data_IF_983507358353
#
_entry.id   IF_983507358353
#
_cell.length_a   1.000
_cell.length_b   1.000
_cell.length_c   1.000
_cell.angle_alpha   90.00
_cell.angle_beta   90.00
_cell.angle_gamma   90.00
#
_symmetry.space_group_name_H-M   'P 1'
#
loop_
_entity.id
_entity.type
_entity.pdbx_description
1 polymer ?
#
# COMPACT_ATOMS: atom_id res chain seq x y z
N UNK A 1 -27.62 -47.21 65.43
CA UNK A 1 -28.46 -45.89 66.08
C UNK A 1 -27.78 -44.56 65.09
N UNK A 2 -28.90 -43.25 65.33
CA UNK A 2 -28.00 -41.98 64.85
C UNK A 2 -27.57 -41.78 63.61
N UNK A 3 -28.70 -40.93 63.05
CA UNK A 3 -28.27 -39.80 61.70
C UNK A 3 -27.40 -38.96 62.08
N UNK A 4 -26.68 -38.34 61.22
CA UNK A 4 -26.66 -36.73 60.93
C UNK A 4 -26.02 -36.52 59.77
N UNK A 5 -27.06 -35.24 58.63
CA UNK A 5 -26.54 -34.40 58.08
C UNK A 5 -25.01 -33.73 58.04
N UNK A 6 -24.51 -33.04 56.62
CA UNK A 6 -24.74 -32.17 56.49
C UNK A 6 -23.37 -31.57 55.16
N UNK A 7 -23.92 -30.88 54.23
CA UNK A 7 -23.15 -30.45 52.70
C UNK A 7 -21.77 -29.61 53.36
N UNK A 8 -21.06 -29.82 52.68
CA UNK A 8 -20.09 -28.62 51.87
C UNK A 8 -19.64 -28.89 50.72
N UNK A 9 -20.20 -27.64 49.83
CA UNK A 9 -19.70 -27.52 48.09
C UNK A 9 -17.81 -27.22 48.30
N UNK A 10 -17.05 -27.37 47.57
CA UNK A 10 -15.89 -26.73 47.42
C UNK A 10 -15.77 -26.85 46.34
N UNK A 11 -15.70 -25.24 45.69
CA UNK A 11 -15.69 -24.78 44.19
C UNK A 11 -14.24 -25.09 43.74
N UNK A 12 -13.12 -25.92 43.11
CA UNK A 12 -12.30 -25.69 42.59
C UNK A 12 -12.16 -25.10 41.42
N UNK A 13 -11.78 -23.82 41.46
CA UNK A 13 -11.67 -23.06 40.23
C UNK A 13 -10.40 -23.55 39.58
N UNK A 14 -10.31 -24.03 38.17
CA UNK A 14 -9.36 -24.01 37.30
C UNK A 14 -9.11 -23.33 36.78
N UNK A 15 -7.68 -22.40 37.11
CA UNK A 15 -7.48 -21.29 36.05
C UNK A 15 -7.01 -21.79 34.95
N UNK A 16 -7.92 -21.98 34.06
CA UNK A 16 -7.11 -21.75 32.47
C UNK A 16 -6.52 -20.84 32.30
N UNK A 17 -5.06 -20.71 32.15
CA UNK A 17 -4.01 -19.90 31.52
C UNK A 17 -4.74 -19.51 29.77
N UNK A 18 -5.19 -18.54 29.91
CA UNK A 18 -5.33 -18.25 28.56
C UNK A 18 -4.21 -17.03 28.05
N UNK A 19 -3.37 -17.74 27.31
CA UNK A 19 -2.13 -17.68 26.66
C UNK A 19 -2.75 -16.54 25.42
N UNK A 20 -2.56 -15.61 26.10
CA UNK A 20 -3.00 -14.19 25.26
C UNK A 20 -1.40 -13.65 24.35
N UNK A 21 -2.26 -14.64 23.10
CA UNK A 21 -0.94 -14.28 22.24
C UNK A 21 -1.22 -12.64 21.91
N UNK A 22 -0.40 -12.06 21.72
CA UNK A 22 -0.10 -10.70 21.47
C UNK A 22 -0.16 -10.41 19.85
N UNK A 23 -0.87 -9.84 18.90
CA UNK A 23 -0.35 -10.01 17.82
C UNK A 23 0.72 -8.65 18.17
N UNK A 24 2.13 -9.30 17.29
CA UNK A 24 3.38 -8.89 16.90
C UNK A 24 2.76 -7.51 16.21
N UNK A 25 2.24 -6.18 16.77
CA UNK A 25 1.66 -5.30 15.66
C UNK A 25 3.64 -4.80 15.35
N UNK A 26 3.38 -5.11 14.21
CA UNK A 26 4.51 -4.20 13.66
C UNK A 26 4.00 -2.75 13.06
N UNK A 27 4.68 -2.04 13.97
CA UNK A 27 4.59 0.02 14.15
C UNK A 27 5.46 -0.31 12.51
N UNK A 28 4.31 -0.16 11.12
CA UNK A 28 4.62 -0.06 10.01
C UNK A 28 5.83 1.15 10.17
N UNK A 29 6.86 1.28 9.60
CA UNK A 29 8.06 2.29 9.95
C UNK A 29 7.71 3.35 9.12
N UNK A 30 7.15 4.71 9.15
CA UNK A 30 7.30 5.64 9.70
C UNK A 30 8.11 6.50 10.42
N UNK A 31 8.84 5.74 10.79
CA UNK A 31 10.53 5.86 10.96
C UNK A 31 11.10 6.79 10.21
N UNK A 32 11.58 8.02 10.58
CA UNK A 32 12.11 8.87 9.51
C UNK A 32 13.35 7.83 9.68
N UNK A 33 13.70 7.22 8.54
CA UNK A 33 14.93 6.67 8.24
C UNK A 33 15.89 7.81 7.83
N UNK A 34 16.60 7.94 8.64
CA UNK A 34 18.45 9.04 9.14
C UNK A 34 18.39 9.47 7.63
N UNK A 35 18.33 10.49 6.63
CA UNK A 35 18.11 10.72 5.50
C UNK A 35 17.45 10.31 4.39
N UNK A 36 15.90 9.91 4.81
CA UNK A 36 14.98 9.74 3.53
C UNK A 36 15.24 8.23 3.09
N UNK A 37 15.83 7.40 3.95
CA UNK A 37 16.35 5.48 3.75
C UNK A 37 15.38 4.71 2.90
N UNK A 38 15.10 4.11 1.94
CA UNK A 38 13.91 2.87 1.55
C UNK A 38 13.91 2.16 2.58
N UNK A 39 12.46 2.27 3.08
CA UNK A 39 12.34 1.28 4.40
C UNK A 39 11.46 0.08 3.98
N UNK A 40 11.37 -0.25 2.56
CA UNK A 40 11.15 -2.15 2.11
C UNK A 40 11.45 -2.19 1.29
N UNK A 41 12.47 -3.21 1.15
CA UNK A 41 13.14 -3.82 0.31
C UNK A 41 12.25 -4.83 -0.93
N UNK A 42 11.23 -4.38 -1.70
CA UNK A 42 10.73 -4.97 -2.70
C UNK A 42 11.51 -4.85 -3.71
N UNK A 43 11.86 -6.08 -4.57
CA UNK A 43 12.59 -6.23 -5.81
C UNK A 43 12.20 -4.94 -6.82
N UNK A 44 13.12 -4.01 -7.23
CA UNK A 44 13.02 -3.21 -8.27
C UNK A 44 12.49 -1.92 -7.49
N UNK A 45 12.21 -1.57 -6.18
CA UNK A 45 12.38 -0.22 -5.27
C UNK A 45 13.49 0.44 -5.45
N UNK A 46 14.43 -0.01 -5.30
CA UNK A 46 15.95 1.13 -5.53
C UNK A 46 16.19 1.46 -7.05
N UNK A 47 15.66 0.55 -8.20
CA UNK A 47 15.60 1.21 -9.43
C UNK A 47 14.56 2.67 -9.40
N UNK A 48 13.64 2.48 -8.94
CA UNK A 48 12.16 3.45 -8.90
C UNK A 48 12.79 4.81 -8.14
N UNK A 49 13.81 4.37 -6.54
CA UNK A 49 13.77 5.33 -5.64
C UNK A 49 15.00 6.03 -6.61
N UNK A 50 16.40 5.72 -7.49
CA UNK A 50 17.19 6.23 -8.13
C UNK A 50 16.74 6.81 -9.13
N UNK A 51 15.28 6.40 -10.12
CA UNK A 51 14.52 7.24 -11.15
C UNK A 51 13.91 8.20 -10.96
N UNK A 52 13.51 8.48 -9.49
CA UNK A 52 13.05 9.41 -8.37
C UNK A 52 13.91 10.58 -8.37
N UNK A 53 15.37 10.02 -7.88
CA UNK A 53 15.97 10.96 -8.00
C UNK A 53 16.66 12.02 -8.72
N UNK A 54 16.97 11.18 -9.72
CA UNK A 54 17.19 11.45 -10.97
C UNK A 54 16.15 12.82 -11.41
N UNK A 55 15.02 11.97 -11.96
CA UNK A 55 13.93 13.04 -11.89
C UNK A 55 13.94 14.60 -11.31
N UNK A 56 13.95 14.33 -10.10
CA UNK A 56 13.93 15.94 -9.09
C UNK A 56 15.39 16.76 -9.51
N UNK A 57 16.11 16.03 -9.88
CA UNK A 57 17.43 16.40 -10.50
C UNK A 57 17.52 17.25 -11.45
N UNK A 58 16.44 16.93 -12.31
CA UNK A 58 15.94 17.38 -14.07
C UNK A 58 14.90 18.32 -13.93
N UNK A 59 14.21 18.55 -12.54
CA UNK A 59 12.98 19.02 -12.48
C UNK A 59 11.99 19.10 -12.95
N UNK A 60 11.60 17.47 -13.59
CA UNK A 60 10.55 16.92 -13.94
C UNK A 60 9.63 16.52 -12.82
N UNK A 61 10.66 16.15 -11.04
CA UNK A 61 9.47 16.00 -9.87
C UNK A 61 9.75 16.83 -9.04
N UNK A 62 9.07 17.49 -8.53
CA UNK A 62 9.55 18.43 -7.06
C UNK A 62 10.66 18.41 -6.03
N UNK A 63 11.24 18.88 -5.90
CA UNK A 63 12.40 18.98 -4.78
C UNK A 63 11.79 17.66 -3.73
N UNK A 64 12.95 17.09 -3.07
CA UNK A 64 12.29 16.95 -1.42
C UNK A 64 12.14 18.00 -0.57
N UNK A 65 11.26 17.79 -0.14
CA UNK A 65 10.35 18.69 0.80
C UNK A 65 10.98 19.11 2.32
N UNK A 66 12.20 19.85 2.05
CA UNK A 66 12.61 20.15 3.50
C UNK A 66 11.44 20.92 4.14
N UNK A 67 10.49 21.11 4.25
CA UNK A 67 9.65 22.19 5.59
C UNK A 67 9.46 20.84 6.50
N UNK A 68 9.17 21.43 7.44
CA UNK A 68 8.76 20.77 8.40
C UNK A 68 7.71 20.65 8.46
N UNK A 69 6.61 19.73 7.51
CA UNK A 69 5.44 19.21 7.47
C UNK A 69 5.54 17.58 8.13
N UNK A 70 4.73 17.86 9.29
CA UNK A 70 4.55 16.83 10.02
C UNK A 70 4.28 15.24 9.42
N UNK A 71 4.57 14.14 9.92
CA UNK A 71 4.47 12.60 9.44
C UNK A 71 2.95 12.46 8.93
N UNK A 72 2.19 12.75 10.13
CA UNK A 72 1.06 12.87 10.32
C UNK A 72 0.20 13.32 8.88
N UNK A 73 0.54 14.32 8.53
CA UNK A 73 0.03 15.33 7.36
C UNK A 73 0.76 14.54 6.08
N UNK A 74 2.05 14.25 6.06
CA UNK A 74 2.36 13.73 5.04
C UNK A 74 1.81 12.49 4.70
N UNK A 75 1.19 11.22 5.41
CA UNK A 75 0.41 9.90 5.30
C UNK A 75 -0.91 10.83 5.02
N UNK A 76 -1.77 11.83 5.72
CA UNK A 76 -2.81 12.40 5.08
C UNK A 76 -2.88 12.43 4.13
N UNK A 77 -2.24 12.74 3.33
CA UNK A 77 -1.41 13.51 1.54
C UNK A 77 -1.20 12.34 0.63
N UNK A 78 -0.74 11.29 1.18
CA UNK A 78 -0.08 10.30 0.45
C UNK A 78 -1.65 9.33 0.54
N UNK A 79 -2.17 9.13 1.45
CA UNK A 79 -3.23 8.42 1.18
C UNK A 79 -4.92 9.15 0.51
N UNK A 80 -4.80 10.44 0.67
CA UNK A 80 -5.49 11.39 -0.50
C UNK A 80 -4.92 10.97 -1.55
N UNK A 81 -3.74 10.83 -1.83
CA UNK A 81 -3.35 10.68 -3.88
C UNK A 81 -3.57 9.09 -4.37
N UNK A 82 -3.92 8.01 -2.90
CA UNK A 82 -4.24 6.57 -3.39
C UNK A 82 -5.53 6.53 -3.41
N UNK A 83 -6.31 7.23 -2.59
CA UNK A 83 -7.77 7.29 -2.67
C UNK A 83 -8.15 7.96 -3.97
N UNK A 84 -7.48 8.93 -4.43
CA UNK A 84 -7.75 9.81 -5.85
C UNK A 84 -7.74 8.76 -7.01
N UNK A 85 -6.38 7.73 -6.74
CA UNK A 85 -6.04 6.41 -7.53
C UNK A 85 -7.50 5.49 -7.53
N UNK A 86 -7.72 5.32 -6.67
CA UNK A 86 -9.07 4.65 -6.07
C UNK A 86 -10.19 5.00 -7.38
N UNK A 87 -10.37 6.78 -7.22
CA UNK A 87 -11.45 7.15 -7.77
C UNK A 87 -11.38 6.94 -9.41
N UNK A 88 -9.92 7.25 -10.18
CA UNK A 88 -9.96 7.22 -11.36
C UNK A 88 -9.96 5.77 -11.76
N UNK A 89 -9.57 4.54 -11.20
CA UNK A 89 -9.68 3.59 -11.48
C UNK A 89 -11.24 2.80 -11.24
N UNK A 90 -12.01 3.82 -10.41
CA UNK A 90 -13.56 3.51 -10.59
C UNK A 90 -13.73 3.83 -11.57
N UNK A 91 -14.15 5.32 -12.42
CA UNK A 91 -14.35 6.00 -13.60
C UNK A 91 -13.88 5.07 -15.06
N UNK A 92 -12.80 4.64 -14.80
CA UNK A 92 -12.66 4.27 -16.02
C UNK A 92 -12.88 2.75 -16.01
N UNK A 93 -13.32 2.03 -15.19
CA UNK A 93 -13.67 0.81 -15.21
C UNK A 93 -14.47 -0.07 -16.20
N UNK A 94 -15.33 0.54 -16.34
CA UNK A 94 -16.65 0.46 -17.76
C UNK A 94 -15.70 -0.05 -19.11
N UNK A 95 -14.83 1.07 -18.87
CA UNK A 95 -13.69 1.26 -20.34
C UNK A 95 -12.79 -0.04 -20.23
N UNK A 96 -12.27 -0.44 -19.41
CA UNK A 96 -11.39 -1.96 -19.36
C UNK A 96 -11.96 -3.09 -19.60
N UNK A 97 -13.46 -3.51 -19.89
CA UNK A 97 -13.76 -4.79 -20.44
C UNK A 97 -13.40 -5.53 -19.28
N UNK A 98 -13.18 -5.65 -18.22
CA UNK A 98 -12.88 -6.23 -16.91
C UNK A 98 -13.39 -7.86 -17.17
N UNK A 99 -13.17 -8.98 -18.13
CA UNK A 99 -13.82 -10.12 -17.96
C UNK A 99 -13.33 -10.84 -16.95
N UNK A 100 -12.44 -10.11 -15.78
CA UNK A 100 -11.66 -11.05 -14.97
C UNK A 100 -11.13 -9.58 -13.94
N UNK A 101 -11.66 -9.66 -12.36
CA UNK A 101 -11.70 -9.06 -11.50
C UNK A 101 -10.18 -8.60 -11.10
N UNK A 102 -9.56 -7.77 -11.65
CA UNK A 102 -8.01 -7.61 -11.33
C UNK A 102 -7.84 -6.73 -9.95
N UNK A 103 -7.05 -8.09 -9.36
CA UNK A 103 -6.20 -7.57 -8.22
C UNK A 103 -4.42 -7.11 -8.84
N UNK A 104 -4.47 -6.35 -7.73
CA UNK A 104 -2.70 -5.59 -7.40
C UNK A 104 -2.53 -5.14 -6.40
N UNK A 105 -1.15 -4.95 -6.10
CA UNK A 105 -0.75 -4.22 -4.61
C UNK A 105 -0.06 -3.92 -5.58
N UNK A 106 0.27 -2.30 -4.88
CA UNK A 106 0.55 -0.83 -5.14
C UNK A 106 1.49 -0.15 -4.10
N UNK A 107 2.72 -0.31 -4.02
CA UNK A 107 3.71 0.04 -2.96
C UNK A 107 4.41 1.92 -3.53
N UNK A 108 4.23 2.57 -2.35
CA UNK A 108 4.47 3.95 -2.70
C UNK A 108 6.24 3.53 -1.66
N UNK A 109 7.40 3.63 -3.16
CA UNK A 109 8.81 3.77 -2.44
C UNK A 109 9.34 5.15 -1.62
N UNK A 110 10.00 4.42 -1.31
CA UNK A 110 10.29 5.36 -0.18
C UNK A 110 10.07 5.25 1.76
N UNK A 111 8.50 5.75 1.50
CA UNK A 111 8.07 5.39 2.74
C UNK A 111 7.27 4.11 3.05
N UNK A 112 7.10 3.03 1.81
CA UNK A 112 7.31 1.62 2.26
C UNK A 112 5.33 1.71 2.55
N UNK A 113 4.53 2.27 1.92
CA UNK A 113 3.43 2.49 2.12
C UNK A 113 3.00 1.37 0.99
N UNK A 114 2.16 0.16 1.65
CA UNK A 114 1.16 -0.84 0.46
C UNK A 114 0.29 -0.66 0.45
N UNK A 115 -0.65 -1.15 -0.38
CA UNK A 115 -2.08 -1.07 -0.86
C UNK A 115 -2.52 -1.81 -1.34
N UNK A 116 -3.65 -2.17 -1.25
CA UNK A 116 -4.38 -3.56 -2.25
C UNK A 116 -5.27 -2.89 -3.39
N UNK A 117 -5.37 -3.49 -3.94
CA UNK A 117 -6.78 -2.74 -5.10
C UNK A 117 -6.82 -4.44 -5.73
N UNK A 118 -8.28 -4.11 -5.93
CA UNK A 118 -9.06 -5.67 -6.69
C UNK A 118 -10.93 -4.79 -7.35
N UNK A 119 -10.25 -4.55 -8.58
CA UNK A 119 -11.40 -4.09 -9.54
C UNK A 119 -12.73 -5.27 -9.66
N UNK A 120 -13.32 -4.82 -9.12
CA UNK A 120 -15.02 -5.52 -9.22
C UNK A 120 -15.77 -4.91 -10.25
N UNK A 121 -17.03 -5.76 -10.82
CA UNK A 121 -17.79 -5.23 -11.18
C UNK A 121 -18.88 -3.97 -10.15
N UNK A 122 -18.71 -4.30 -8.70
CA UNK A 122 -19.29 -3.38 -7.88
C UNK A 122 -18.16 -2.23 -7.58
N UNK A 123 -17.15 -2.03 -8.37
CA UNK A 123 -16.84 -0.83 -8.43
C UNK A 123 -14.97 -1.55 -7.59
N UNK A 124 -13.94 -0.67 -7.47
CA UNK A 124 -12.77 -0.67 -6.93
C UNK A 124 -12.85 -0.84 -5.29
N UNK A 125 -12.29 -1.55 -4.61
CA UNK A 125 -12.08 -2.05 -3.37
C UNK A 125 -11.16 -1.69 -3.42
N UNK A 126 -10.75 -1.46 -1.79
CA UNK A 126 -8.80 -1.09 -1.85
C UNK A 126 -9.31 -0.79 -0.23
N UNK A 127 -7.78 -1.56 -0.07
CA UNK A 127 -7.13 -1.76 1.65
C UNK A 127 -5.70 -0.84 1.38
N UNK A 128 -5.75 -0.04 2.46
CA UNK A 128 -4.63 1.05 2.47
C UNK A 128 -3.45 0.19 3.83
N UNK A 129 -2.40 0.50 3.65
CA UNK A 129 -1.99 0.33 5.43
C UNK A 129 -1.86 -0.91 5.29
N UNK A 130 -1.31 -2.16 3.89
CA UNK A 130 -1.30 -3.51 4.37
C UNK A 130 0.12 -3.97 4.68
N UNK A 131 0.15 -5.27 4.86
CA UNK A 131 1.56 -5.43 5.16
C UNK A 131 2.41 -5.54 4.21
N UNK A 132 2.24 -6.28 2.65
CA UNK A 132 3.32 -6.17 1.50
C UNK A 132 2.25 -6.81 0.31
N UNK A 133 2.68 -7.33 -0.58
CA UNK A 133 1.87 -7.23 -1.75
C UNK A 133 1.20 -8.88 -1.74
N UNK A 134 0.05 -8.29 -2.04
CA UNK A 134 -1.03 -9.70 -2.76
C UNK A 134 0.11 -11.04 -3.57
N UNK A 135 -0.40 -12.15 -2.73
CA UNK A 135 0.63 -12.97 -2.89
C UNK A 135 0.14 -13.41 -5.04
N UNK A 136 1.20 -13.90 -5.98
CA UNK A 136 0.83 -14.20 -6.88
C UNK A 136 0.09 -12.94 -7.54
N UNK A 137 0.04 -11.69 -7.56
CA UNK A 137 -0.40 -11.08 -8.16
C UNK A 137 1.09 -9.69 -8.23
N UNK A 138 0.00 -8.68 -9.40
CA UNK A 138 1.17 -7.92 -9.77
C UNK A 138 1.06 -6.65 -8.69
N UNK A 139 2.62 -6.27 -8.75
CA UNK A 139 2.89 -5.31 -7.56
C UNK A 139 3.48 -4.31 -8.68
N UNK A 140 2.81 -2.89 -8.70
CA UNK A 140 3.20 -1.77 -8.53
C UNK A 140 3.95 -1.07 -7.71
N UNK A 141 5.09 -0.48 -8.22
CA UNK A 141 5.49 -0.08 -7.84
C UNK A 141 6.09 1.58 -8.16
N UNK A 142 5.87 2.96 -7.20
CA UNK A 142 6.09 4.02 -7.59
C UNK A 142 6.43 5.24 -6.36
N UNK A 143 6.94 6.50 -6.76
CA UNK A 143 7.08 7.34 -5.60
C UNK A 143 5.59 8.41 -5.17
N UNK A 144 5.50 8.46 -4.26
CA UNK A 144 4.26 9.23 -4.26
C UNK A 144 4.23 10.25 -4.64
N UNK A 145 5.72 11.57 -5.44
CA UNK A 145 5.36 12.35 -6.18
C UNK A 145 5.10 12.03 -7.49
N UNK A 146 5.88 10.89 -8.13
CA UNK A 146 5.21 10.46 -9.03
C UNK A 146 4.34 10.21 -9.15
N UNK A 147 3.31 8.94 -8.52
CA UNK A 147 2.37 9.11 -8.75
C UNK A 147 1.21 10.34 -8.62
N UNK A 148 1.27 11.43 -7.56
CA UNK A 148 0.66 12.84 -7.76
C UNK A 148 0.84 13.38 -8.71
N UNK A 149 2.25 13.41 -9.43
CA UNK A 149 2.29 13.88 -10.89
C UNK A 149 1.61 13.67 -11.92
N UNK A 150 1.21 12.38 -12.20
CA UNK A 150 0.39 11.28 -12.97
C UNK A 150 -1.06 11.70 -12.33
N UNK A 151 -1.56 12.08 -11.50
CA UNK A 151 -3.17 12.19 -11.03
C UNK A 151 -3.17 13.57 -11.22
N UNK A 152 -2.42 14.32 -11.57
CA UNK A 152 -2.68 15.70 -11.80
C UNK A 152 -2.65 16.25 -13.11
N UNK A 153 -2.22 14.84 -14.11
CA UNK A 153 -1.80 14.33 -15.68
C UNK A 153 -0.80 16.01 -16.23
N UNK A 154 0.52 16.02 -14.81
CA UNK A 154 1.57 16.89 -14.96
C UNK A 154 2.77 15.86 -15.58
N UNK A 155 2.37 14.37 -15.59
CA UNK A 155 3.23 13.14 -16.38
C UNK A 155 2.12 11.90 -16.53
N UNK A 156 2.92 11.72 -18.00
CA UNK A 156 1.72 10.81 -18.29
C UNK A 156 1.96 9.27 -17.84
N UNK A 157 1.61 8.06 -17.71
CA UNK A 157 1.79 6.91 -17.80
C UNK A 157 3.24 6.50 -18.55
N UNK A 158 3.25 6.43 -19.65
CA UNK A 158 3.55 6.26 -20.86
C UNK A 158 5.27 6.89 -20.58
N UNK A 159 5.19 7.79 -20.60
CA UNK A 159 6.28 8.99 -19.91
C UNK A 159 7.12 8.29 -18.33
N UNK A 160 5.81 7.98 -17.45
CA UNK A 160 6.42 7.59 -16.13
C UNK A 160 7.43 6.49 -16.02
N UNK A 161 6.76 5.26 -17.10
CA UNK A 161 7.16 4.05 -17.05
C UNK A 161 8.55 4.20 -18.15
N UNK A 162 8.79 4.90 -19.30
CA UNK A 162 10.22 4.79 -19.61
C UNK A 162 11.48 5.27 -18.77
N UNK A 163 11.38 6.29 -17.74
CA UNK A 163 11.46 7.04 -16.75
C UNK A 163 11.90 6.39 -15.41
N UNK A 164 11.25 5.10 -15.73
CA UNK A 164 11.29 4.23 -14.54
C UNK A 164 10.68 4.60 -13.33
N UNK A 165 9.81 5.50 -13.26
CA UNK A 165 9.09 6.46 -12.03
C UNK A 165 7.68 5.24 -11.54
N UNK A 166 7.37 4.70 -12.44
CA UNK A 166 6.65 3.66 -12.16
C UNK A 166 6.62 2.25 -12.48
N UNK A 167 6.68 1.28 -12.04
CA UNK A 167 7.41 0.19 -12.50
C UNK A 167 6.34 -1.68 -12.04
N UNK A 168 6.11 -2.19 -12.96
CA UNK A 168 5.58 -3.33 -12.83
C UNK A 168 6.37 -4.63 -12.82
N UNK A 169 5.20 -5.60 -11.36
CA UNK A 169 6.26 -6.36 -10.56
C UNK A 169 5.40 -7.86 -10.99
N UNK A 170 5.74 -9.26 -11.41
CA UNK A 170 4.37 -10.40 -11.17
C UNK A 170 4.67 -10.54 -12.54
N UNK A 171 3.85 -12.16 -12.71
CA UNK A 171 4.04 -13.04 -13.79
C UNK A 171 3.30 -12.66 -15.35
N UNK A 172 2.51 -11.39 -14.89
CA UNK A 172 1.32 -10.97 -15.60
C UNK A 172 0.84 -9.61 -15.41
N UNK A 173 1.90 -8.64 -16.09
CA UNK A 173 1.40 -7.33 -15.65
C UNK A 173 1.17 -6.51 -16.84
N UNK A 174 0.96 -6.63 -18.13
CA UNK A 174 -0.20 -6.01 -19.21
C UNK A 174 -1.37 -5.89 -18.83
N UNK A 175 -2.16 -6.41 -18.33
CA UNK A 175 -3.52 -5.87 -17.50
C UNK A 175 -3.77 -4.54 -17.02
N UNK A 176 -2.68 -4.67 -16.07
CA UNK A 176 -2.58 -3.82 -14.94
C UNK A 176 -1.89 -2.43 -15.39
N UNK A 177 -1.03 -2.98 -16.15
CA UNK A 177 -0.49 -1.76 -16.80
C UNK A 177 -1.17 -1.14 -17.76
N UNK A 178 -2.12 -1.38 -18.87
CA UNK A 178 -3.14 -1.14 -19.29
C UNK A 178 -4.02 -0.20 -18.44
N UNK A 179 -4.78 -0.93 -17.14
CA UNK A 179 -5.37 -0.20 -16.78
C UNK A 179 -4.86 1.20 -16.00
N UNK A 180 -3.84 1.10 -16.04
CA UNK A 180 -3.22 2.44 -15.47
C UNK A 180 -2.84 3.62 -16.27
N UNK A 181 -2.60 3.01 -17.55
CA UNK A 181 -2.53 3.85 -19.05
C UNK A 181 -4.25 4.59 -19.18
N UNK A 182 -5.04 4.01 -18.94
CA UNK A 182 -6.76 4.16 -19.49
C UNK A 182 -6.94 5.02 -18.20
N UNK A 183 -6.51 5.22 -17.31
CA UNK A 183 -6.82 5.72 -15.76
C UNK A 183 -6.26 6.97 -15.62
N UNK A 184 -4.96 7.27 -15.63
CA UNK A 184 -3.96 8.70 -15.37
C UNK A 184 -3.72 8.94 -16.83
#
# INVERSE_FOLDING_TARGET
MKRYTTTAIAVAAVAAAALVYSPSGYSCGLEPGINGGITISYPGSIDVAVAVADARTKGLLPAASTDAITNEVRLQNMLADLRRLQTRLNAARNDMQVENAASFSLVLVGPGLWSHYSMTNGGVLTSYHTDGPLAGKTVVLTHAAALRAMLVGNLSIERATELGLIAYSGIDTAPIQRTFEISL
#
